data_IF_159026838250
#
_entry.id   IF_159026838250
#
_cell.length_a   1.000
_cell.length_b   1.000
_cell.length_c   1.000
_cell.angle_alpha   90.00
_cell.angle_beta   90.00
_cell.angle_gamma   90.00
#
_symmetry.space_group_name_H-M   'P 1'
#
loop_
_entity.id
_entity.type
_entity.pdbx_description
1 polymer ?
#
# COMPACT_ATOMS: atom_id res chain seq x y z
N UNK A 1 14.42 -4.33 36.07
CA UNK A 1 15.76 -4.39 35.78
C UNK A 1 16.51 -2.91 36.70
N UNK A 2 16.48 -1.88 35.97
CA UNK A 2 17.02 -0.88 36.87
C UNK A 2 17.07 -0.45 37.85
N UNK A 3 15.93 -0.80 38.89
CA UNK A 3 16.09 -0.87 40.58
C UNK A 3 16.83 -2.08 41.08
N UNK A 4 16.54 -2.78 40.02
CA UNK A 4 17.43 -3.85 41.12
C UNK A 4 18.91 -3.75 40.93
N UNK A 5 18.95 -3.75 39.36
CA UNK A 5 20.85 -3.28 39.69
C UNK A 5 21.50 -2.31 40.51
N UNK A 6 20.22 -1.13 40.77
CA UNK A 6 21.24 -0.28 41.71
C UNK A 6 20.93 -0.48 42.59
N UNK A 7 19.93 -1.43 43.35
CA UNK A 7 19.65 -1.89 44.76
C UNK A 7 20.48 -3.40 44.97
N UNK A 8 20.82 -3.80 44.29
CA UNK A 8 21.44 -5.28 44.68
C UNK A 8 23.07 -4.95 45.40
N UNK A 9 24.06 -4.23 44.64
CA UNK A 9 25.35 -4.09 45.26
C UNK A 9 25.10 -3.09 46.32
N UNK A 10 24.19 -2.44 46.54
CA UNK A 10 24.42 -1.93 48.06
C UNK A 10 23.83 -2.82 48.61
N UNK A 11 23.11 -3.65 48.82
CA UNK A 11 22.37 -4.72 49.44
C UNK A 11 23.32 -5.87 49.72
N UNK A 12 24.40 -5.82 49.23
CA UNK A 12 25.47 -7.20 48.93
C UNK A 12 26.84 -6.69 49.80
N UNK A 13 26.58 -5.43 49.82
CA UNK A 13 27.56 -4.14 50.73
C UNK A 13 27.55 -3.62 51.63
N UNK A 14 25.79 -3.75 52.35
CA UNK A 14 25.53 -3.62 53.85
C UNK A 14 25.37 -5.66 54.46
N UNK A 15 25.07 -6.41 53.49
CA UNK A 15 25.21 -7.61 54.07
C UNK A 15 26.70 -7.92 54.21
N UNK A 16 27.83 -7.88 53.64
CA UNK A 16 28.81 -7.85 53.87
C UNK A 16 29.84 -6.83 55.16
N UNK A 17 29.03 -5.69 55.22
CA UNK A 17 29.58 -5.10 56.03
C UNK A 17 28.77 -5.56 57.59
N UNK A 18 27.75 -6.04 57.71
CA UNK A 18 27.12 -6.87 59.07
C UNK A 18 27.83 -7.93 59.36
N UNK A 19 28.16 -8.79 58.32
CA UNK A 19 28.81 -10.23 58.66
C UNK A 19 29.95 -10.56 59.67
N UNK A 20 30.35 -9.02 59.24
CA UNK A 20 32.12 -8.71 60.71
C UNK A 20 31.02 -8.35 61.91
N UNK A 21 30.16 -8.41 62.03
CA UNK A 21 29.57 -7.71 63.68
C UNK A 21 29.30 -9.05 64.88
N UNK A 22 29.98 -9.00 65.90
CA UNK A 22 29.70 -9.81 66.95
C UNK A 22 28.15 -9.98 66.85
N UNK A 23 27.24 -11.35 66.50
CA UNK A 23 25.64 -11.18 66.33
C UNK A 23 25.48 -11.93 64.83
N UNK A 24 25.76 -11.42 63.77
CA UNK A 24 25.93 -11.71 62.51
C UNK A 24 24.83 -10.97 61.78
N UNK A 25 24.19 -11.17 60.29
CA UNK A 25 23.39 -10.49 59.70
C UNK A 25 22.29 -11.32 60.45
N UNK A 26 21.45 -10.59 61.44
CA UNK A 26 20.04 -10.65 62.01
C UNK A 26 18.90 -11.14 60.64
N UNK A 27 18.47 -11.87 60.89
CA UNK A 27 16.98 -13.01 60.34
C UNK A 27 16.40 -11.53 59.19
N UNK A 28 16.14 -10.40 59.84
CA UNK A 28 15.29 -9.44 59.38
C UNK A 28 16.44 -8.93 57.70
N UNK A 29 17.48 -8.58 57.77
CA UNK A 29 18.58 -8.35 56.17
C UNK A 29 17.92 -9.50 55.07
N UNK A 30 17.74 -10.44 55.79
CA UNK A 30 17.44 -12.15 54.67
C UNK A 30 16.14 -12.07 54.86
N UNK A 31 15.65 -11.90 54.95
CA UNK A 31 14.33 -11.80 54.95
C UNK A 31 12.91 -10.96 55.06
N UNK A 32 13.18 -10.14 55.62
CA UNK A 32 12.32 -9.08 55.65
C UNK A 32 12.74 -7.72 54.80
N UNK A 33 13.97 -7.30 54.86
CA UNK A 33 14.23 -6.75 53.68
C UNK A 33 13.81 -7.17 51.91
N UNK A 34 14.21 -8.04 51.60
CA UNK A 34 13.58 -8.45 50.26
C UNK A 34 11.75 -8.19 50.24
N UNK A 35 11.31 -8.34 51.24
CA UNK A 35 9.99 -8.88 50.84
C UNK A 35 9.26 -7.48 51.15
N UNK A 36 10.54 -6.28 51.92
CA UNK A 36 9.80 -4.95 51.98
C UNK A 36 10.27 -4.35 50.11
N UNK A 37 11.50 -4.20 49.61
CA UNK A 37 11.86 -4.60 47.95
C UNK A 37 10.93 -4.87 47.40
N UNK A 38 10.52 -6.04 47.40
CA UNK A 38 8.89 -6.47 46.64
C UNK A 38 7.70 -5.35 46.71
N UNK A 39 7.40 -5.37 47.77
CA UNK A 39 6.08 -4.87 47.89
C UNK A 39 6.36 -3.26 47.05
N UNK A 40 7.77 -2.60 47.46
CA UNK A 40 7.97 -1.25 46.85
C UNK A 40 8.17 -1.16 45.17
N UNK A 41 8.74 -2.82 44.53
CA UNK A 41 8.59 -3.03 43.26
C UNK A 41 7.28 -3.00 42.64
N UNK A 42 5.78 -3.54 43.21
CA UNK A 42 4.42 -3.93 42.83
C UNK A 42 3.95 -2.18 43.18
N UNK A 43 4.19 -1.31 44.63
CA UNK A 43 3.72 -0.58 44.37
C UNK A 43 4.14 0.63 43.45
N UNK A 44 5.54 0.23 42.83
CA UNK A 44 5.87 1.04 41.51
C UNK A 44 5.03 0.96 39.84
N UNK A 45 4.23 0.09 39.75
CA UNK A 45 3.20 -0.06 38.73
C UNK A 45 2.38 0.91 38.76
N UNK A 46 1.87 1.69 39.56
CA UNK A 46 1.36 2.48 40.20
C UNK A 46 1.68 4.14 39.94
N UNK A 47 2.90 4.13 39.57
CA UNK A 47 3.86 5.67 39.70
C UNK A 47 3.48 6.60 38.40
N UNK A 48 2.44 5.53 37.44
CA UNK A 48 1.96 6.42 36.28
C UNK A 48 0.69 7.24 36.66
N UNK A 49 -0.29 6.17 37.59
CA UNK A 49 -1.48 7.12 38.17
C UNK A 49 -1.49 8.00 39.52
N UNK A 50 -0.45 7.40 40.42
CA UNK A 50 -0.38 8.35 41.94
C UNK A 50 1.21 8.82 42.16
N UNK A 51 1.98 9.00 41.24
CA UNK A 51 3.33 9.44 41.22
C UNK A 51 3.83 9.89 42.79
N UNK A 52 3.40 10.80 43.19
CA UNK A 52 3.56 11.69 44.45
C UNK A 52 3.27 10.48 45.74
N UNK A 53 2.44 10.05 46.01
CA UNK A 53 1.87 9.07 47.07
C UNK A 53 3.20 7.90 46.84
N UNK A 54 3.12 7.35 45.93
CA UNK A 54 4.18 5.83 45.27
C UNK A 54 5.73 6.22 45.47
N UNK A 55 6.03 7.83 45.30
CA UNK A 55 7.50 8.07 45.07
C UNK A 55 7.63 8.60 46.91
N UNK A 56 6.90 8.69 47.82
CA UNK A 56 6.36 8.92 49.07
C UNK A 56 7.08 7.87 49.74
N UNK A 57 5.70 6.93 49.31
CA UNK A 57 5.16 5.50 50.12
C UNK A 57 6.97 4.74 49.89
N UNK A 58 7.17 4.68 49.03
CA UNK A 58 8.73 3.81 48.51
C UNK A 58 10.09 4.78 49.11
N UNK A 59 9.60 5.73 49.56
CA UNK A 59 10.92 6.77 49.86
C UNK A 59 10.91 6.13 51.63
N UNK A 60 9.67 6.15 52.19
CA UNK A 60 9.56 5.92 53.52
C UNK A 60 10.02 4.60 53.80
N UNK A 61 9.65 3.66 52.71
CA UNK A 61 10.26 2.41 53.01
C UNK A 61 11.57 1.90 52.88
N UNK A 62 12.21 2.71 51.59
CA UNK A 62 13.98 3.11 51.80
C UNK A 62 14.09 3.16 53.25
N UNK A 63 13.49 3.79 54.22
CA UNK A 63 14.29 4.11 55.40
C UNK A 63 14.78 2.68 56.33
N UNK A 64 13.74 1.65 56.45
CA UNK A 64 13.94 0.60 56.88
C UNK A 64 14.65 -0.85 56.01
N UNK A 65 14.72 -0.54 54.79
CA UNK A 65 15.25 -1.39 53.54
C UNK A 65 16.40 -0.96 52.37
N UNK A 66 17.08 -1.25 52.34
CA UNK A 66 18.65 -1.03 51.93
C UNK A 66 18.09 -1.60 50.50
N UNK A 67 17.62 -2.47 50.15
CA UNK A 67 16.80 -3.32 48.95
C UNK A 67 15.67 -2.14 47.97
N UNK A 68 15.50 -1.07 49.10
CA UNK A 68 14.33 -0.68 48.21
C UNK A 68 14.88 1.15 47.67
N UNK A 69 16.23 1.36 48.10
CA UNK A 69 16.78 2.39 47.59
C UNK A 69 16.70 2.68 46.47
N UNK A 70 16.80 1.68 45.32
CA UNK A 70 16.80 1.62 43.53
C UNK A 70 15.34 2.12 43.29
N UNK A 71 14.56 1.28 44.15
CA UNK A 71 12.57 1.64 44.10
C UNK A 71 12.79 3.62 44.09
N UNK A 72 13.19 3.80 45.25
CA UNK A 72 12.92 5.11 45.44
C UNK A 72 13.41 5.82 44.89
N UNK A 73 15.01 5.86 44.52
CA UNK A 73 15.67 6.48 43.06
C UNK A 73 15.06 6.48 41.59
N UNK A 74 14.37 5.59 41.39
CA UNK A 74 13.32 5.03 40.29
C UNK A 74 12.24 5.91 40.40
N UNK A 75 11.29 5.97 41.74
CA UNK A 75 10.41 6.77 41.79
C UNK A 75 10.67 8.43 41.77
N UNK A 76 11.56 8.97 42.26
CA UNK A 76 11.96 10.63 42.13
C UNK A 76 12.25 10.51 40.70
N UNK A 77 13.48 9.27 39.77
CA UNK A 77 13.19 9.59 38.21
C UNK A 77 12.28 9.79 37.23
N UNK A 78 11.04 9.07 38.29
CA UNK A 78 9.58 9.18 37.45
C UNK A 78 8.50 10.60 38.11
N UNK A 79 8.96 11.34 39.25
CA UNK A 79 8.36 12.35 39.86
C UNK A 79 9.29 13.78 38.83
N UNK A 80 10.93 13.47 38.50
CA UNK A 80 11.33 14.50 38.11
C UNK A 80 10.75 14.50 36.32
N UNK A 81 10.15 13.49 35.57
CA UNK A 81 9.58 13.35 34.29
C UNK A 81 8.37 14.74 34.69
N UNK A 82 7.51 14.77 35.69
CA UNK A 82 6.76 15.85 35.98
C UNK A 82 7.08 17.45 35.92
N UNK A 83 8.16 17.51 35.64
CA UNK A 83 8.72 19.19 36.07
C UNK A 83 8.03 19.75 36.84
N UNK A 84 7.94 19.65 38.22
CA UNK A 84 6.58 20.19 39.16
C UNK A 84 7.67 20.26 40.44
N UNK A 85 8.23 21.51 40.45
CA UNK A 85 9.47 21.70 41.41
C UNK A 85 9.16 21.15 42.76
N UNK A 86 7.90 21.73 43.19
CA UNK A 86 7.31 21.39 44.42
C UNK A 86 7.44 19.72 44.94
N UNK A 87 6.85 19.17 43.81
CA UNK A 87 6.90 17.63 43.94
C UNK A 87 8.62 16.88 44.38
N UNK A 88 9.41 17.64 43.76
CA UNK A 88 10.84 17.61 43.13
C UNK A 88 11.51 17.48 44.29
N UNK A 89 11.20 18.81 44.85
CA UNK A 89 11.49 19.06 46.60
C UNK A 89 11.31 18.43 47.57
N UNK A 90 10.19 18.35 47.09
CA UNK A 90 9.61 17.44 48.87
C UNK A 90 10.28 15.66 48.55
N UNK A 91 9.55 15.35 47.47
CA UNK A 91 10.20 13.97 47.27
C UNK A 91 11.97 13.50 47.92
N UNK A 92 12.50 14.41 47.07
CA UNK A 92 14.12 14.61 47.23
C UNK A 92 14.73 14.82 48.76
N UNK A 93 14.25 15.87 49.55
CA UNK A 93 14.25 15.96 50.77
C UNK A 93 13.78 14.55 51.82
N UNK A 94 12.61 13.97 51.60
CA UNK A 94 12.47 13.06 52.26
C UNK A 94 12.96 12.09 51.63
N UNK A 95 13.78 11.96 50.84
CA UNK A 95 14.85 10.54 50.47
C UNK A 95 16.23 10.96 51.05
N UNK A 96 16.92 12.08 50.91
CA UNK A 96 18.25 12.38 52.12
C UNK A 96 17.46 11.94 53.50
N UNK A 97 16.00 12.99 54.07
CA UNK A 97 15.95 12.41 55.76
C UNK A 97 15.80 11.29 55.68
N UNK A 98 15.81 10.58 54.24
CA UNK A 98 15.24 8.49 54.81
C UNK A 98 16.79 8.10 54.84
N UNK A 99 17.35 9.10 53.67
CA UNK A 99 19.13 8.20 54.55
C UNK A 99 19.81 8.23 55.60
N UNK A 100 19.47 9.47 55.94
CA UNK A 100 19.58 9.56 57.36
C UNK A 100 19.57 8.80 58.65
N UNK A 101 17.52 8.87 58.21
CA UNK A 101 17.31 7.83 59.38
C UNK A 101 18.16 6.40 58.97
N UNK A 102 18.40 5.75 57.93
CA UNK A 102 18.48 4.31 57.84
C UNK A 102 20.19 4.11 58.36
N UNK A 103 21.19 5.21 58.23
CA UNK A 103 22.33 5.44 58.89
C UNK A 103 22.07 4.88 59.78
N UNK A 104 21.31 5.72 60.68
CA UNK A 104 20.71 5.14 62.12
C UNK A 104 20.50 3.78 62.48
N UNK A 105 20.03 3.14 61.79
CA UNK A 105 18.78 1.66 61.72
C UNK A 105 20.10 0.79 61.43
N UNK A 106 20.90 1.18 60.21
CA UNK A 106 21.76 0.22 60.13
C UNK A 106 23.49 1.20 60.22
N UNK A 107 23.75 1.05 61.49
CA UNK A 107 24.96 1.90 61.53
C UNK A 107 26.17 1.12 61.10
N UNK A 108 26.99 1.53 60.50
CA UNK A 108 28.14 0.32 60.21
C UNK A 108 29.34 0.96 61.16
N UNK A 109 30.32 0.68 61.35
CA UNK A 109 31.70 0.88 61.84
C UNK A 109 32.57 1.56 61.45
N UNK A 110 33.09 2.45 61.58
CA UNK A 110 33.40 3.24 60.41
C UNK A 110 33.00 4.12 59.93
N UNK A 111 31.74 4.02 59.76
CA UNK A 111 31.06 5.31 59.51
C UNK A 111 30.86 6.81 59.99
N UNK A 112 31.09 6.52 61.27
CA UNK A 112 31.66 7.34 62.08
C UNK A 112 32.56 8.88 61.71
N UNK A 113 33.64 8.18 61.51
CA UNK A 113 34.94 8.91 61.10
C UNK A 113 34.60 9.21 59.53
N UNK A 114 33.85 9.03 59.41
CA UNK A 114 33.93 9.30 57.52
C UNK A 114 33.21 10.62 57.50
N UNK A 115 33.80 11.62 57.41
CA UNK A 115 33.33 13.40 57.44
C UNK A 115 31.95 13.45 57.03
N UNK A 116 30.96 14.06 58.12
CA UNK A 116 29.58 14.12 58.24
C UNK A 116 29.28 14.53 56.72
N UNK A 117 29.55 15.93 56.15
CA UNK A 117 29.49 15.88 55.02
C UNK A 117 29.16 14.77 53.64
N UNK A 118 29.88 13.84 53.72
CA UNK A 118 29.84 13.09 52.22
C UNK A 118 28.24 12.00 52.65
N UNK A 119 28.31 12.24 53.83
CA UNK A 119 26.77 11.13 54.52
C UNK A 119 25.72 12.01 54.02
N UNK A 120 25.82 13.12 53.82
CA UNK A 120 24.92 14.46 52.99
C UNK A 120 25.11 14.59 51.58
N UNK A 121 25.97 14.83 51.08
CA UNK A 121 26.32 14.96 49.28
C UNK A 121 26.01 14.23 48.78
N UNK A 122 26.42 12.73 49.38
CA UNK A 122 26.43 11.32 48.20
C UNK A 122 24.27 10.94 47.84
N UNK A 123 23.58 11.08 49.25
CA UNK A 123 22.31 11.15 49.03
C UNK A 123 21.94 11.90 47.68
N UNK A 124 22.32 13.25 48.38
CA UNK A 124 21.70 14.54 47.53
C UNK A 124 22.09 14.51 46.19
N UNK A 125 23.24 14.10 45.51
CA UNK A 125 23.67 13.80 44.46
C UNK A 125 23.76 12.88 43.99
N UNK A 126 23.25 11.36 44.67
CA UNK A 126 22.45 10.71 43.89
C UNK A 126 20.76 10.83 43.25
N UNK A 127 20.41 11.59 44.57
CA UNK A 127 18.74 12.34 44.46
C UNK A 127 18.45 13.20 42.82
N UNK A 128 19.89 13.64 43.01
CA UNK A 128 20.35 15.08 41.66
C UNK A 128 20.29 14.24 40.82
N UNK A 129 21.11 12.94 40.17
CA UNK A 129 21.02 12.66 38.89
C UNK A 129 19.76 12.21 38.86
N UNK A 130 19.80 11.40 39.78
CA UNK A 130 18.01 10.67 39.36
C UNK A 130 17.12 11.86 38.68
N UNK A 131 16.38 12.83 39.40
CA UNK A 131 16.09 14.13 39.27
C UNK A 131 16.33 14.45 37.34
N UNK A 132 17.55 14.92 37.49
CA UNK A 132 17.99 15.26 36.33
C UNK A 132 17.80 14.22 34.60
N UNK A 133 17.86 12.69 35.12
CA UNK A 133 17.51 11.69 34.26
C UNK A 133 16.45 11.57 34.21
N UNK A 134 15.36 12.04 35.35
CA UNK A 134 13.84 11.75 34.59
C UNK A 134 13.29 13.29 33.99
N UNK A 135 14.05 14.73 34.08
CA UNK A 135 13.68 15.45 33.62
C UNK A 135 14.21 15.40 32.55
N UNK A 136 15.85 14.90 31.67
CA UNK A 136 15.67 14.34 30.43
C UNK A 136 15.05 13.63 29.92
N UNK A 137 14.93 12.63 30.24
CA UNK A 137 13.62 11.61 29.59
C UNK A 137 12.60 12.22 29.22
N UNK A 138 11.82 13.48 30.46
CA UNK A 138 10.57 14.02 29.83
C UNK A 138 11.11 14.67 28.76
N UNK A 139 11.86 15.67 28.54
CA UNK A 139 12.09 16.55 27.55
C UNK A 139 12.32 16.01 26.15
N UNK A 140 13.22 14.66 25.96
CA UNK A 140 13.06 14.27 25.00
C UNK A 140 11.99 13.16 24.70
N UNK A 141 10.78 13.14 25.68
CA UNK A 141 9.29 12.17 25.18
C UNK A 141 8.88 13.47 24.50
N UNK A 142 8.73 14.77 24.98
CA UNK A 142 8.20 16.13 24.26
C UNK A 142 8.71 16.69 22.58
N UNK A 143 10.43 16.45 22.63
CA UNK A 143 10.63 16.76 21.77
C UNK A 143 10.66 15.66 20.60
N UNK A 144 10.57 14.09 21.01
CA UNK A 144 10.51 13.46 19.87
C UNK A 144 8.88 13.52 19.62
N UNK A 145 8.29 14.00 20.60
CA UNK A 145 6.45 13.92 20.01
C UNK A 145 6.16 14.93 18.78
N UNK A 146 6.87 16.62 19.63
CA UNK A 146 6.84 17.46 18.36
C UNK A 146 7.83 16.53 17.35
N UNK A 147 8.42 16.46 16.73
CA UNK A 147 9.12 15.99 15.61
C UNK A 147 8.11 14.57 15.28
N UNK A 148 7.42 13.88 15.56
CA UNK A 148 6.66 12.65 14.82
C UNK A 148 5.42 13.60 14.34
N UNK A 149 4.72 14.22 15.21
CA UNK A 149 3.71 15.77 14.78
C UNK A 149 3.72 16.69 13.28
N UNK A 150 5.52 16.90 13.38
CA UNK A 150 5.77 17.69 12.40
C UNK A 150 6.09 16.40 11.60
N UNK A 151 6.70 15.55 11.29
CA UNK A 151 6.42 14.55 10.30
C UNK A 151 5.57 14.23 10.06
N UNK A 152 4.68 13.57 10.51
CA UNK A 152 2.96 12.84 10.14
C UNK A 152 2.97 14.78 9.29
N UNK A 153 2.54 15.71 9.64
CA UNK A 153 1.81 16.92 9.02
C UNK A 153 2.66 17.65 8.16
N UNK A 154 4.11 17.22 7.80
CA UNK A 154 4.91 17.15 6.38
C UNK A 154 4.43 16.15 5.44
N UNK A 155 4.15 15.08 5.90
CA UNK A 155 3.79 13.85 4.95
C UNK A 155 2.27 14.32 4.41
N UNK A 156 1.08 14.75 5.22
CA UNK A 156 0.07 15.14 5.10
C UNK A 156 -0.18 16.15 3.72
N UNK A 157 0.93 16.91 4.03
CA UNK A 157 1.19 18.44 2.95
C UNK A 157 1.64 18.47 1.87
N UNK A 158 2.77 17.16 1.77
CA UNK A 158 3.35 16.39 0.68
C UNK A 158 1.90 15.82 0.16
N UNK A 159 1.50 14.79 0.34
CA UNK A 159 0.47 13.96 -0.04
C UNK A 159 -0.83 14.87 -0.98
N UNK A 160 -1.17 16.06 -0.32
CA UNK A 160 -2.04 16.95 -0.69
C UNK A 160 -1.43 17.80 -1.60
N UNK A 161 -0.17 17.99 -1.68
CA UNK A 161 0.30 18.93 -3.07
C UNK A 161 0.65 18.00 -3.55
N UNK A 162 0.61 16.72 -3.99
CA UNK A 162 1.30 15.96 -5.27
C UNK A 162 -0.53 15.29 -5.36
N UNK A 163 -1.34 15.47 -4.92
CA UNK A 163 -2.68 15.23 -5.44
C UNK A 163 -3.26 16.46 -5.85
N UNK A 164 -2.80 17.52 -5.65
CA UNK A 164 -3.41 18.83 -6.68
C UNK A 164 -2.54 18.90 -7.88
N UNK A 165 -1.29 18.85 -7.35
CA UNK A 165 -0.47 18.97 -8.64
C UNK A 165 -0.87 17.84 -9.78
N UNK A 166 -1.70 16.85 -9.49
CA UNK A 166 -2.03 15.32 -10.36
C UNK A 166 -3.27 16.01 -10.93
N UNK A 167 -4.35 16.84 -9.94
CA UNK A 167 -5.61 17.52 -10.53
C UNK A 167 -5.24 18.54 -11.35
N UNK A 168 -4.28 19.69 -11.01
CA UNK A 168 -3.89 20.58 -12.06
C UNK A 168 -3.70 19.94 -13.41
N UNK A 169 -2.49 18.81 -13.43
CA UNK A 169 -2.25 18.58 -14.88
C UNK A 169 -3.45 17.80 -15.77
N UNK A 170 -4.08 17.01 -14.53
CA UNK A 170 -5.20 16.43 -15.22
C UNK A 170 -5.89 17.90 -15.95
N UNK A 171 -6.39 18.76 -15.59
CA UNK A 171 -6.88 19.84 -15.65
C UNK A 171 -6.14 20.73 -17.28
N UNK A 172 -4.89 20.59 -17.51
CA UNK A 172 -3.71 21.38 -18.06
C UNK A 172 -3.97 20.66 -19.54
N UNK A 173 -4.47 19.24 -19.28
CA UNK A 173 -4.49 17.87 -20.53
C UNK A 173 -5.55 18.07 -20.97
N UNK A 174 -7.23 18.38 -19.98
CA UNK A 174 -7.80 18.03 -20.74
C UNK A 174 -8.19 19.59 -21.58
N UNK A 175 -7.29 20.31 -20.93
CA UNK A 175 -7.88 21.66 -22.29
C UNK A 175 -6.87 21.82 -23.24
N UNK A 176 -5.84 21.57 -23.16
CA UNK A 176 -5.17 21.08 -24.45
C UNK A 176 -5.83 20.64 -25.43
N UNK A 177 -6.37 18.91 -25.13
CA UNK A 177 -7.43 18.29 -25.85
C UNK A 177 -8.46 18.78 -26.36
N UNK A 178 -9.36 19.93 -25.23
CA UNK A 178 -10.30 20.62 -25.82
C UNK A 178 -9.89 21.51 -26.60
N UNK A 179 -9.40 22.26 -27.17
CA UNK A 179 -8.40 23.48 -28.02
C UNK A 179 -8.12 22.84 -29.31
N UNK A 180 -7.58 21.59 -29.22
CA UNK A 180 -7.04 20.62 -30.03
C UNK A 180 -8.16 20.31 -30.76
N UNK A 181 -9.58 19.55 -30.03
CA UNK A 181 -10.86 19.54 -30.73
C UNK A 181 -11.77 20.18 -31.16
N UNK A 182 -11.74 21.37 -30.56
CA UNK A 182 -12.29 22.66 -30.96
C UNK A 182 -12.12 23.34 -32.39
N UNK A 183 -10.63 23.17 -32.24
CA UNK A 183 -10.22 23.83 -34.45
C UNK A 183 -10.16 22.69 -34.64
N UNK A 184 -10.25 21.13 -34.88
CA UNK A 184 -10.99 20.64 -36.14
C UNK A 184 -11.78 20.52 -36.20
N UNK A 185 -12.75 20.64 -35.66
CA UNK A 185 -14.06 20.91 -35.36
C UNK A 185 -14.83 22.11 -35.81
N UNK A 186 -13.92 23.08 -35.79
CA UNK A 186 -14.14 24.63 -36.82
C UNK A 186 -14.13 24.22 -38.02
N UNK A 187 -12.14 23.57 -38.81
CA UNK A 187 -11.83 23.25 -39.55
C UNK A 187 -13.29 22.55 -40.80
N UNK A 188 -13.72 21.08 -39.97
CA UNK A 188 -14.94 20.72 -40.20
C UNK A 188 -16.04 21.25 -40.87
N UNK A 189 -16.35 22.33 -39.82
CA UNK A 189 -17.28 22.88 -40.31
C UNK A 189 -17.37 24.39 -41.10
N UNK A 190 -16.05 24.55 -41.12
CA UNK A 190 -15.72 25.38 -41.78
C UNK A 190 -15.77 24.61 -43.46
N UNK A 191 -15.27 23.99 -43.89
CA UNK A 191 -15.19 23.25 -45.00
C UNK A 191 -16.85 22.49 -45.09
N UNK A 192 -17.85 22.02 -44.27
CA UNK A 192 -19.14 21.60 -44.63
C UNK A 192 -19.26 23.30 -45.50
N UNK A 193 -19.81 24.40 -44.54
CA UNK A 193 -19.75 25.54 -45.10
C UNK A 193 -19.60 25.67 -46.43
N UNK A 194 -18.25 25.43 -46.87
CA UNK A 194 -17.91 25.74 -48.32
C UNK A 194 -18.73 25.59 -49.23
N UNK A 195 -18.66 23.59 -48.91
CA UNK A 195 -19.64 22.71 -49.89
C UNK A 195 -20.96 23.15 -49.84
N UNK A 196 -22.09 23.55 -48.50
CA UNK A 196 -22.84 24.22 -48.70
C UNK A 196 -23.45 25.33 -49.39
N UNK A 197 -22.33 26.15 -49.97
CA UNK A 197 -22.55 27.81 -49.91
C UNK A 197 -22.23 27.69 -51.25
N UNK A 198 -21.31 26.94 -52.34
CA UNK A 198 -21.16 26.76 -53.81
C UNK A 198 -21.26 25.99 -54.47
N UNK A 199 -21.99 26.48 -55.37
CA UNK A 199 -22.51 25.53 -56.38
C UNK A 199 -21.96 25.56 -57.66
N UNK A 200 -20.59 26.43 -57.65
CA UNK A 200 -19.68 26.00 -58.68
C UNK A 200 -18.38 25.70 -58.39
N UNK A 201 -17.91 24.76 -57.73
CA UNK A 201 -17.23 23.59 -57.66
C UNK A 201 -17.53 22.43 -58.82
N UNK A 202 -16.16 21.95 -59.54
CA UNK A 202 -15.99 20.90 -60.45
C UNK A 202 -16.29 19.49 -59.68
N UNK A 203 -16.37 18.76 -59.97
CA UNK A 203 -16.78 16.98 -59.75
C UNK A 203 -15.51 16.69 -59.07
N UNK A 204 -14.75 17.05 -59.20
CA UNK A 204 -12.96 16.93 -58.63
C UNK A 204 -12.82 17.25 -57.32
N UNK A 205 -12.71 18.59 -57.48
CA UNK A 205 -13.02 19.62 -56.14
C UNK A 205 -13.80 19.31 -55.02
N UNK A 206 -14.83 19.14 -55.43
CA UNK A 206 -15.74 18.55 -54.48
C UNK A 206 -15.69 16.97 -53.98
N UNK A 207 -15.08 16.37 -54.75
CA UNK A 207 -14.64 14.69 -53.88
C UNK A 207 -13.43 15.18 -53.28
N UNK A 208 -12.73 16.27 -53.09
CA UNK A 208 -11.35 16.65 -52.32
C UNK A 208 -11.88 16.91 -51.41
N UNK A 209 -12.56 17.61 -51.30
CA UNK A 209 -13.36 18.97 -50.01
C UNK A 209 -13.90 17.21 -49.21
N UNK A 210 -15.01 16.64 -49.67
CA UNK A 210 -15.65 15.53 -49.03
C UNK A 210 -14.77 14.84 -48.03
N UNK A 211 -13.46 14.12 -49.16
CA UNK A 211 -12.66 13.37 -48.58
C UNK A 211 -11.67 14.28 -47.56
N UNK A 212 -11.04 15.43 -47.18
CA UNK A 212 -10.90 16.37 -46.39
C UNK A 212 -11.75 15.95 -45.08
N UNK A 213 -12.69 16.42 -45.05
CA UNK A 213 -13.91 16.02 -44.11
C UNK A 213 -13.75 15.01 -43.51
N UNK A 214 -13.93 13.93 -44.10
CA UNK A 214 -14.06 12.25 -43.88
C UNK A 214 -12.56 12.02 -43.13
N UNK A 215 -11.58 12.39 -43.78
CA UNK A 215 -10.53 12.21 -42.73
C UNK A 215 -10.02 12.78 -41.66
N UNK A 216 -10.41 14.27 -42.03
CA UNK A 216 -10.44 15.33 -40.31
C UNK A 216 -10.67 14.50 -38.91
N UNK A 217 -12.69 14.26 -39.44
CA UNK A 217 -13.54 13.11 -38.08
C UNK A 217 -13.11 12.48 -38.11
N UNK A 218 -12.19 11.16 -38.91
CA UNK A 218 -11.87 10.14 -38.79
C UNK A 218 -10.58 10.49 -37.51
N UNK A 219 -9.90 11.84 -37.80
CA UNK A 219 -8.63 11.66 -36.78
C UNK A 219 -8.80 12.52 -35.68
N UNK A 220 -10.10 13.07 -35.76
CA UNK A 220 -10.59 13.52 -34.67
C UNK A 220 -11.11 12.72 -33.46
N UNK A 221 -12.08 11.37 -34.22
CA UNK A 221 -12.52 10.66 -33.52
C UNK A 221 -11.21 9.34 -32.60
N UNK A 222 -9.98 9.54 -33.52
CA UNK A 222 -9.20 9.03 -32.85
C UNK A 222 -8.52 9.49 -32.46
N UNK A 223 -8.13 10.27 -31.41
CA UNK A 223 -7.65 11.40 -30.78
C UNK A 223 -8.54 11.45 -29.42
N UNK A 224 -9.85 11.54 -29.66
CA UNK A 224 -10.58 11.67 -29.18
C UNK A 224 -10.96 9.82 -27.81
N UNK A 225 -10.87 9.20 -29.11
CA UNK A 225 -10.71 7.40 -28.44
C UNK A 225 -9.37 7.39 -27.36
N UNK A 226 -8.30 7.94 -27.79
CA UNK A 226 -6.93 7.93 -26.99
C UNK A 226 -6.90 8.52 -25.50
N UNK A 227 -7.67 10.09 -25.39
CA UNK A 227 -7.64 10.87 -24.71
C UNK A 227 -8.92 10.34 -23.63
N UNK A 228 -10.26 9.90 -24.38
CA UNK A 228 -11.37 8.89 -23.08
C UNK A 228 -10.27 7.16 -22.54
N UNK A 229 -9.55 6.83 -23.26
CA UNK A 229 -8.63 5.83 -22.57
C UNK A 229 -7.47 6.31 -21.65
N UNK A 230 -6.97 7.34 -21.88
CA UNK A 230 -6.09 8.03 -20.55
C UNK A 230 -7.08 8.50 -19.75
N UNK A 231 -8.18 8.89 -19.53
CA UNK A 231 -8.94 9.72 -18.83
C UNK A 231 -10.32 8.32 -17.79
N UNK A 232 -10.11 7.14 -18.63
CA UNK A 232 -10.61 6.05 -18.06
C UNK A 232 -9.79 5.01 -17.28
N UNK A 233 -8.21 4.87 -17.75
CA UNK A 233 -7.23 4.41 -16.50
C UNK A 233 -7.45 5.29 -15.44
N UNK A 234 -8.55 4.86 -14.25
CA UNK A 234 -8.38 5.46 -13.35
C UNK A 234 -8.27 4.36 -12.42
N UNK A 235 -6.96 3.88 -11.57
CA UNK A 235 -6.31 3.00 -11.02
C UNK A 235 -7.52 2.21 -9.85
N UNK A 236 -8.35 3.03 -9.44
CA UNK A 236 -9.47 2.80 -8.21
C UNK A 236 -10.42 2.35 -8.57
N UNK A 237 -11.02 2.15 -9.78
CA UNK A 237 -12.41 1.44 -10.21
C UNK A 237 -11.65 0.49 -10.80
N UNK A 238 -12.60 -0.40 -10.47
CA UNK A 238 -12.72 -1.71 -11.06
C UNK A 238 -13.62 -1.83 -12.55
N UNK A 239 -12.27 -1.87 -13.39
CA UNK A 239 -13.28 -1.91 -15.03
C UNK A 239 -14.00 -3.18 -14.72
N UNK A 240 -15.67 -2.57 -15.46
CA UNK A 240 -16.41 -3.42 -16.06
C UNK A 240 -15.80 -4.98 -16.45
N UNK A 241 -16.51 -6.05 -16.49
CA UNK A 241 -15.97 -7.51 -16.18
C UNK A 241 -15.62 -7.70 -17.61
N UNK A 242 -14.60 -7.41 -18.54
CA UNK A 242 -14.23 -7.47 -20.13
C UNK A 242 -15.05 -9.03 -19.99
N UNK A 243 -15.98 -8.77 -21.30
CA UNK A 243 -16.47 -10.21 -21.92
C UNK A 243 -15.42 -11.01 -22.25
N UNK A 244 -15.94 -12.64 -21.83
CA UNK A 244 -14.48 -13.79 -21.98
C UNK A 244 -15.27 -14.70 -22.85
N UNK A 245 -14.68 -16.08 -23.10
CA UNK A 245 -15.09 -16.79 -23.98
C UNK A 245 -16.33 -17.35 -23.83
N UNK A 246 -17.61 -17.10 -22.53
CA UNK A 246 -18.48 -17.45 -22.11
C UNK A 246 -19.59 -16.85 -23.28
N UNK A 247 -18.77 -15.25 -23.45
CA UNK A 247 -19.64 -14.60 -24.38
C UNK A 247 -19.96 -14.70 -26.04
N UNK A 248 -19.00 -15.75 -26.34
CA UNK A 248 -18.79 -15.62 -27.34
C UNK A 248 -19.43 -16.51 -28.66
N UNK A 249 -20.62 -17.20 -27.83
CA UNK A 249 -21.95 -17.60 -28.56
C UNK A 249 -22.71 -16.37 -28.91
N UNK A 250 -23.23 -15.52 -27.73
CA UNK A 250 -23.72 -14.27 -28.35
C UNK A 250 -23.65 -13.41 -29.25
N UNK A 251 -21.69 -13.00 -29.18
CA UNK A 251 -20.78 -12.39 -30.32
C UNK A 251 -21.24 -12.88 -31.88
N UNK A 252 -21.25 -14.27 -31.79
CA UNK A 252 -21.54 -15.02 -32.93
C UNK A 252 -23.57 -14.75 -33.25
N UNK A 253 -23.75 -15.07 -32.41
CA UNK A 253 -25.55 -14.60 -32.49
C UNK A 253 -25.85 -13.43 -33.40
N UNK A 254 -25.30 -12.36 -32.51
CA UNK A 254 -25.88 -10.98 -32.92
C UNK A 254 -24.83 -10.41 -34.31
N UNK A 255 -23.65 -11.45 -34.94
CA UNK A 255 -23.05 -11.59 -36.10
C UNK A 255 -24.33 -12.10 -37.25
N UNK A 256 -24.59 -12.98 -36.58
CA UNK A 256 -25.71 -14.03 -37.72
C UNK A 256 -26.87 -12.64 -37.50
N UNK A 257 -27.65 -12.32 -36.69
CA UNK A 257 -28.38 -10.88 -36.66
C UNK A 257 -28.45 -10.29 -37.87
N UNK A 258 -26.99 -9.79 -38.14
CA UNK A 258 -26.55 -8.82 -38.11
C UNK A 258 -26.01 -9.17 -40.07
N UNK A 259 -26.46 -10.50 -40.57
CA UNK A 259 -26.32 -11.03 -41.97
C UNK A 259 -25.07 -11.61 -42.21
N UNK A 260 -24.36 -12.18 -41.62
CA UNK A 260 -23.01 -13.04 -41.90
C UNK A 260 -23.78 -14.12 -41.54
N UNK A 261 -23.42 -15.23 -42.17
CA UNK A 261 -23.23 -16.88 -42.28
C UNK A 261 -22.02 -17.27 -41.57
N UNK A 262 -22.59 -17.80 -40.36
CA UNK A 262 -21.37 -18.20 -39.68
C UNK A 262 -21.60 -18.98 -38.72
N UNK A 263 -20.53 -20.23 -39.12
CA UNK A 263 -20.70 -21.79 -38.52
C UNK A 263 -19.43 -21.87 -37.55
N UNK A 264 -20.02 -21.82 -36.25
CA UNK A 264 -18.98 -21.91 -34.51
C UNK A 264 -19.46 -23.54 -34.46
N UNK A 265 -17.61 -24.13 -34.33
CA UNK A 265 -17.87 -25.35 -33.60
C UNK A 265 -16.47 -24.96 -32.16
N UNK A 266 -17.28 -25.43 -31.35
CA UNK A 266 -16.80 -25.43 -30.49
C UNK A 266 -16.33 -26.64 -29.69
N UNK A 267 -15.04 -27.22 -29.57
CA UNK A 267 -14.22 -28.10 -29.47
C UNK A 267 -13.51 -27.89 -27.92
N UNK A 268 -13.67 -26.78 -27.12
CA UNK A 268 -13.03 -26.81 -25.93
C UNK A 268 -13.23 -27.19 -24.34
N UNK A 269 -12.25 -27.94 -23.96
CA UNK A 269 -12.61 -28.92 -22.51
C UNK A 269 -11.90 -28.08 -21.71
N UNK A 270 -12.77 -27.40 -20.78
CA UNK A 270 -12.11 -27.50 -19.49
C UNK A 270 -12.77 -25.07 -19.58
N UNK A 271 -12.44 -25.15 -18.29
CA UNK A 271 -12.45 -23.35 -18.54
C UNK A 271 -10.80 -22.68 -19.05
N UNK A 272 -10.68 -21.87 -19.90
CA UNK A 272 -9.77 -21.20 -19.57
C UNK A 272 -9.51 -20.22 -18.80
N UNK A 273 -7.91 -19.94 -18.84
CA UNK A 273 -7.98 -19.11 -17.96
C UNK A 273 -8.62 -17.53 -18.28
N UNK A 274 -8.70 -16.05 -17.07
CA UNK A 274 -9.30 -15.32 -17.73
C UNK A 274 -9.23 -14.83 -18.91
N UNK A 275 -7.33 -14.36 -18.87
CA UNK A 275 -6.49 -13.73 -20.38
C UNK A 275 -7.09 -14.30 -21.36
N UNK A 276 -7.05 -15.60 -21.51
CA UNK A 276 -6.91 -16.47 -22.81
C UNK A 276 -8.41 -16.10 -23.14
N UNK A 277 -9.15 -16.60 -21.80
CA UNK A 277 -11.20 -16.48 -22.62
C UNK A 277 -11.27 -14.56 -23.45
N UNK A 278 -10.58 -14.20 -22.65
CA UNK A 278 -10.59 -12.23 -22.85
C UNK A 278 -9.88 -12.27 -24.76
N UNK A 279 -8.51 -12.89 -24.28
CA UNK A 279 -8.36 -12.30 -25.86
C UNK A 279 -8.92 -13.68 -26.44
N UNK A 280 -9.41 -14.54 -26.76
CA UNK A 280 -10.57 -15.39 -27.54
C UNK A 280 -11.23 -14.30 -28.05
N UNK A 281 -12.12 -14.43 -27.17
CA UNK A 281 -13.60 -12.60 -27.39
C UNK A 281 -12.93 -11.94 -28.20
N UNK A 282 -11.93 -11.36 -28.10
CA UNK A 282 -11.48 -10.39 -28.54
C UNK A 282 -10.92 -10.28 -30.34
N UNK A 283 -10.49 -11.79 -30.27
CA UNK A 283 -9.96 -12.46 -31.57
C UNK A 283 -11.06 -12.75 -32.21
N UNK A 284 -12.11 -13.34 -31.66
CA UNK A 284 -13.67 -13.34 -32.46
C UNK A 284 -14.22 -12.00 -32.99
N UNK A 285 -13.88 -11.44 -32.13
CA UNK A 285 -14.68 -9.94 -32.30
C UNK A 285 -14.10 -9.42 -33.94
N UNK A 286 -12.95 -9.32 -33.73
CA UNK A 286 -12.31 -8.36 -34.91
C UNK A 286 -12.21 -8.93 -35.97
N UNK A 287 -12.31 -10.46 -35.94
CA UNK A 287 -12.32 -11.70 -36.81
C UNK A 287 -13.84 -11.28 -37.87
N UNK A 288 -14.71 -11.06 -36.98
CA UNK A 288 -16.07 -10.95 -37.58
C UNK A 288 -16.49 -9.63 -37.79
N UNK A 289 -15.58 -9.05 -37.28
CA UNK A 289 -15.81 -7.29 -37.71
C UNK A 289 -15.32 -7.35 -39.29
N UNK A 290 -14.08 -7.94 -39.34
CA UNK A 290 -13.18 -7.66 -40.76
C UNK A 290 -14.20 -8.69 -41.59
N UNK A 291 -14.53 -9.93 -41.23
CA UNK A 291 -15.53 -10.34 -42.57
C UNK A 291 -16.37 -9.97 -42.63
N UNK A 292 -17.40 -9.20 -42.29
CA UNK A 292 -18.47 -7.82 -42.46
C UNK A 292 -18.06 -7.05 -43.11
N UNK A 293 -16.87 -6.35 -42.84
CA UNK A 293 -16.08 -5.75 -43.98
C UNK A 293 -15.49 -5.89 -45.36
N UNK A 294 -14.80 -6.92 -45.24
CA UNK A 294 -14.51 -7.43 -46.33
C UNK A 294 -14.86 -8.88 -46.84
N UNK A 295 -15.32 -9.40 -46.77
CA UNK A 295 -16.36 -10.82 -47.35
C UNK A 295 -17.62 -10.64 -47.30
N UNK A 296 -18.27 -9.67 -47.70
CA UNK A 296 -20.01 -9.75 -47.35
C UNK A 296 -20.66 -11.25 -47.99
N UNK A 297 -21.59 -11.45 -47.42
CA UNK A 297 -22.24 -13.14 -47.95
C UNK A 297 -21.17 -14.04 -48.06
N UNK A 298 -20.01 -13.84 -47.79
CA UNK A 298 -18.88 -15.32 -47.39
C UNK A 298 -19.27 -16.09 -46.24
N UNK A 299 -19.48 -17.25 -46.29
CA UNK A 299 -19.86 -18.08 -45.31
C UNK A 299 -17.99 -18.04 -44.43
N UNK A 300 -18.58 -17.34 -42.71
CA UNK A 300 -17.17 -17.74 -42.00
C UNK A 300 -17.55 -18.69 -41.05
N UNK A 301 -16.23 -19.31 -41.18
CA UNK A 301 -16.06 -20.80 -40.19
C UNK A 301 -15.14 -19.95 -38.69
N UNK A 302 -15.83 -20.06 -37.82
CA UNK A 302 -14.74 -19.87 -36.23
C UNK A 302 -14.59 -21.04 -35.87
N UNK A 303 -13.53 -21.92 -35.59
CA UNK A 303 -13.21 -23.20 -34.87
C UNK A 303 -12.53 -22.60 -33.42
N UNK A 304 -12.89 -23.33 -32.48
CA UNK A 304 -12.11 -23.25 -30.99
C UNK A 304 -11.87 -24.49 -30.66
N UNK A 305 -10.69 -24.61 -29.68
CA UNK A 305 -10.07 -25.98 -29.59
C UNK A 305 -9.41 -25.69 -28.41
N UNK A 306 -9.44 -26.90 -27.58
CA UNK A 306 -8.40 -26.60 -26.10
C UNK A 306 -8.54 -26.96 -25.49
N UNK A 307 -7.78 -27.95 -24.29
CA UNK A 307 -8.02 -28.46 -22.94
C UNK A 307 -6.99 -28.20 -22.31
N UNK A 308 -7.19 -28.05 -20.83
CA UNK A 308 -6.03 -27.68 -19.82
C UNK A 308 -4.67 -28.50 -20.14
N UNK A 309 -3.77 -27.94 -19.58
CA UNK A 309 -1.87 -28.10 -19.80
C UNK A 309 -1.96 -28.56 -21.10
N UNK A 310 -2.80 -27.81 -21.80
CA UNK A 310 -2.16 -27.60 -23.52
C UNK A 310 -1.77 -26.27 -24.35
N UNK A 311 -2.74 -26.60 -25.46
CA UNK A 311 -2.65 -24.99 -26.04
C UNK A 311 -4.28 -24.44 -26.23
N UNK A 312 -4.65 -23.37 -26.46
CA UNK A 312 -6.00 -22.78 -27.02
C UNK A 312 -5.66 -22.26 -28.19
N UNK A 313 -6.72 -23.11 -29.22
CA UNK A 313 -6.65 -22.47 -30.30
C UNK A 313 -7.77 -21.76 -30.93
N UNK A 314 -7.23 -20.97 -31.78
CA UNK A 314 -8.59 -20.21 -32.22
C UNK A 314 -8.06 -19.99 -33.47
N UNK A 315 -9.38 -20.36 -34.81
CA UNK A 315 -9.02 -20.19 -36.03
C UNK A 315 -10.65 -19.33 -36.78
N UNK A 316 -10.50 -18.44 -37.71
CA UNK A 316 -11.28 -17.70 -38.51
C UNK A 316 -10.85 -18.16 -39.42
N UNK A 317 -11.70 -18.56 -40.09
CA UNK A 317 -11.73 -18.37 -42.30
C UNK A 317 -12.82 -18.11 -42.79
N UNK A 318 -13.04 -17.24 -43.28
CA UNK A 318 -14.38 -16.53 -44.38
C UNK A 318 -13.72 -17.00 -45.72
N UNK A 319 -14.55 -17.31 -46.73
CA UNK A 319 -14.66 -17.60 -48.53
C UNK A 319 -14.23 -16.21 -48.80
N UNK A 320 -14.84 -16.10 -50.30
CA UNK A 320 -14.38 -14.92 -51.58
C UNK A 320 -15.61 -13.97 -51.08
N UNK A 321 -15.82 -12.75 -51.07
CA UNK A 321 -16.75 -12.21 -51.07
C UNK A 321 -17.91 -12.59 -52.15
N UNK A 322 -18.74 -12.79 -51.70
CA UNK A 322 -20.42 -13.00 -52.93
C UNK A 322 -21.27 -12.38 -53.39
N UNK A 323 -20.71 -11.39 -52.30
CA UNK A 323 -21.63 -10.02 -53.13
C UNK A 323 -20.52 -8.85 -53.53
N UNK A 324 -20.76 -8.35 -54.73
CA UNK A 324 -20.44 -7.30 -55.26
C UNK A 324 -20.59 -6.01 -53.80
N UNK A 325 -19.07 -5.61 -54.04
CA UNK A 325 -18.75 -4.17 -52.86
C UNK A 325 -18.85 -2.87 -53.87
N UNK A 326 -19.50 -2.13 -53.63
CA UNK A 326 -19.85 -0.88 -54.56
C UNK A 326 -18.60 0.58 -53.88
N UNK A 327 -18.17 0.27 -53.28
CA UNK A 327 -16.78 1.09 -52.48
C UNK A 327 -15.83 0.21 -51.89
N UNK A 328 -14.65 0.38 -51.85
CA UNK A 328 -13.28 -0.22 -51.64
C UNK A 328 -13.18 0.49 -49.84
N UNK A 329 -13.73 -0.33 -48.62
CA UNK A 329 -13.37 0.29 -47.24
C UNK A 329 -12.14 0.91 -47.14
N UNK A 330 -11.55 2.09 -46.30
CA UNK A 330 -10.67 2.15 -45.60
C UNK A 330 -9.93 1.40 -45.11
N UNK A 331 -8.62 1.19 -45.47
CA UNK A 331 -8.03 -0.35 -44.77
C UNK A 331 -7.31 0.70 -43.85
N UNK A 332 -8.10 0.49 -42.20
CA UNK A 332 -7.64 0.49 -41.22
C UNK A 332 -6.44 -0.56 -40.60
N UNK A 333 -5.53 -0.67 -41.26
CA UNK A 333 -4.40 -1.68 -40.94
C UNK A 333 -4.36 -2.09 -39.12
N UNK A 334 -4.80 -1.08 -38.06
CA UNK A 334 -3.99 -1.16 -36.44
C UNK A 334 -5.32 -2.21 -35.76
N UNK A 335 -6.12 -2.91 -36.42
CA UNK A 335 -7.00 -4.02 -36.06
C UNK A 335 -6.23 -5.25 -35.36
N UNK A 336 -5.62 -5.93 -36.53
CA UNK A 336 -4.66 -6.78 -36.52
C UNK A 336 -3.32 -6.57 -36.07
N UNK A 337 -3.05 -5.48 -35.76
CA UNK A 337 -1.31 -5.36 -35.43
C UNK A 337 -1.98 -5.24 -33.53
N UNK A 338 -2.94 -4.44 -33.07
CA UNK A 338 -3.29 -4.69 -31.92
C UNK A 338 -3.49 -6.10 -31.22
N UNK A 339 -4.61 -7.05 -32.11
CA UNK A 339 -4.39 -8.33 -31.43
C UNK A 339 -2.65 -8.80 -31.83
N UNK A 340 -2.23 -8.54 -32.37
CA UNK A 340 -0.89 -9.04 -32.16
C UNK A 340 0.05 -9.10 -31.04
N UNK A 341 0.09 -7.54 -30.71
CA UNK A 341 0.65 -7.35 -29.00
C UNK A 341 0.09 -8.02 -28.21
N UNK A 342 -1.46 -8.31 -28.29
CA UNK A 342 -2.14 -8.68 -27.12
C UNK A 342 -1.85 -10.49 -26.67
N UNK A 343 -1.64 -10.45 -28.29
CA UNK A 343 -1.09 -12.02 -28.54
C UNK A 343 0.38 -12.36 -27.88
N UNK A 344 1.34 -11.09 -28.17
CA UNK A 344 2.58 -11.76 -27.52
C UNK A 344 2.72 -11.54 -26.10
N UNK A 345 1.97 -10.39 -25.98
CA UNK A 345 1.75 -10.51 -23.95
C UNK A 345 1.66 -11.84 -23.58
N UNK A 346 0.25 -12.38 -24.31
CA UNK A 346 -0.28 -13.55 -23.41
C UNK A 346 0.82 -14.43 -23.91
N UNK A 347 1.91 -14.50 -24.61
CA UNK A 347 2.73 -15.84 -24.58
C UNK A 347 2.06 -16.98 -25.59
N UNK A 348 1.28 -16.63 -26.99
CA UNK A 348 0.64 -17.08 -27.99
C UNK A 348 1.30 -16.44 -29.49
N UNK A 349 0.41 -16.94 -30.38
CA UNK A 349 1.18 -16.70 -31.79
C UNK A 349 -0.21 -16.67 -32.44
N UNK A 350 0.06 -15.39 -33.42
CA UNK A 350 -0.83 -14.81 -33.96
C UNK A 350 -0.25 -15.00 -36.00
N UNK A 351 -1.26 -15.65 -36.60
CA UNK A 351 -0.89 -15.87 -38.28
C UNK A 351 -2.27 -15.59 -38.89
N UNK A 352 -2.03 -14.82 -39.99
CA UNK A 352 -3.11 -14.29 -40.42
C UNK A 352 -2.55 -14.04 -42.12
N UNK A 353 -3.77 -14.75 -43.28
CA UNK A 353 -3.15 -14.52 -45.13
C UNK A 353 -3.77 -14.88 -45.74
N UNK A 354 -4.50 -14.61 -46.63
CA UNK A 354 -5.52 -14.91 -47.69
C UNK A 354 -4.96 -16.06 -47.97
N UNK A 355 -6.36 -16.70 -48.70
CA UNK A 355 -6.15 -18.09 -49.10
C UNK A 355 -5.93 -17.84 -50.45
N UNK A 356 -5.58 -19.48 -51.31
CA UNK A 356 -5.21 -19.07 -52.76
C UNK A 356 -6.99 -19.35 -52.91
N UNK A 357 -7.84 -19.54 -52.38
CA UNK A 357 -9.62 -19.55 -52.55
C UNK A 357 -9.91 -18.29 -52.94
N UNK A 358 -9.50 -16.82 -52.64
CA UNK A 358 -9.75 -15.51 -52.72
C UNK A 358 -10.39 -15.19 -50.98
N UNK A 359 -10.37 -16.27 -49.94
CA UNK A 359 -10.49 -15.85 -48.65
C UNK A 359 -9.64 -15.44 -47.58
N UNK A 360 -9.91 -15.71 -46.40
CA UNK A 360 -8.90 -15.37 -45.21
C UNK A 360 -8.82 -16.30 -44.21
N UNK A 361 -8.04 -16.18 -43.85
CA UNK A 361 -7.60 -17.42 -42.75
C UNK A 361 -6.63 -16.25 -41.18
N UNK A 362 -7.26 -16.43 -40.57
CA UNK A 362 -6.79 -16.02 -39.15
C UNK A 362 -6.79 -17.10 -37.85
N UNK A 363 -5.64 -17.09 -37.32
CA UNK A 363 -5.50 -18.38 -36.47
C UNK A 363 -4.53 -18.05 -35.24
N UNK A 364 -4.97 -18.11 -33.96
CA UNK A 364 -3.90 -18.12 -33.02
C UNK A 364 -3.90 -19.10 -32.24
N UNK A 365 -2.88 -19.62 -31.12
CA UNK A 365 -2.80 -20.00 -30.12
C UNK A 365 -2.59 -19.47 -28.89
N UNK A 366 -2.70 -19.91 -28.02
CA UNK A 366 -2.71 -19.26 -26.88
C UNK A 366 -2.48 -20.58 -25.69
N UNK A 367 -1.07 -20.21 -24.53
CA UNK A 367 -0.78 -20.87 -23.87
C UNK A 367 -1.98 -21.23 -23.08
N UNK A 368 -2.21 -22.62 -22.56
CA UNK A 368 -3.44 -23.41 -21.51
C UNK A 368 -2.56 -23.78 -20.49
N UNK A 369 -2.13 -23.38 -19.33
CA UNK A 369 -1.60 -24.12 -18.44
C UNK A 369 -2.12 -25.05 -17.47
N UNK A 370 -1.91 -25.78 -16.99
CA UNK A 370 -2.55 -26.50 -16.23
C UNK A 370 -2.60 -25.61 -14.88
N UNK A 371 -3.72 -25.56 -14.13
CA UNK A 371 -3.77 -23.92 -12.89
C UNK A 371 -2.91 -24.99 -11.96
N UNK A 372 -2.22 -24.04 -11.40
CA UNK A 372 -1.34 -24.38 -10.17
C UNK A 372 -1.75 -24.49 -9.49
N UNK A 373 -1.75 -25.81 -8.69
CA UNK A 373 -2.12 -26.44 -7.33
C UNK A 373 -1.92 -25.14 -6.20
N UNK A 374 -3.03 -25.02 -6.01
CA UNK A 374 -3.10 -24.50 -4.38
C UNK A 374 -2.17 -24.02 -3.63
N UNK A 375 -1.02 -23.99 -3.43
CA UNK A 375 -0.32 -23.59 -2.63
C UNK A 375 -0.64 -23.39 -0.92
N UNK A 376 -0.96 -24.27 -0.51
CA UNK A 376 -1.33 -24.59 1.31
C UNK A 376 -0.84 -23.35 2.05
N UNK A 377 -1.98 -22.50 2.39
CA UNK A 377 -1.56 -21.10 2.97
C UNK A 377 -0.99 -21.94 4.34
N UNK A 378 -0.47 -21.67 5.17
CA UNK A 378 0.43 -21.98 6.34
C UNK A 378 -0.53 -21.64 7.66
N UNK A 379 -1.17 -22.76 7.89
CA UNK A 379 -1.94 -22.71 8.76
C UNK A 379 -0.82 -21.73 10.47
N UNK A 380 -1.42 -20.73 10.42
CA UNK A 380 -0.81 -20.42 12.08
C UNK A 380 -1.48 -21.56 13.01
N UNK A 381 -1.31 -22.49 13.83
CA UNK A 381 -1.26 -23.21 15.21
C UNK A 381 -1.29 -22.63 16.19
N UNK A 382 -1.86 -22.15 16.54
CA UNK A 382 -2.37 -21.13 17.88
C UNK A 382 -2.63 -22.05 19.19
N UNK A 383 -1.89 -22.44 20.40
CA UNK A 383 -1.95 -23.51 21.55
C UNK A 383 -3.86 -23.28 21.65
N UNK A 384 -3.81 -24.42 22.24
CA UNK A 384 -4.37 -24.11 23.14
C UNK A 384 -4.16 -25.57 24.07
#
# INVERSE_FOLDING_TARGET
MVAVVVSLPIWLTTLALMRHRPGGPGSWILIGDPLVALGCLTVLLWRRRWPLAVALAVTVASTVSALATGAALLALCSVGTRRRAVEIGAVTLAYVAATQFANRVYPVDGSTDTLWWIQVVVPAATAGIAVAVGMAAGARRVELRSLRERAESAEREQSARAAQARALERNRIAREMHDVLAHRISLVAMQAGVLDHRDDLSADEDRILVRSIAESSHQALEELREVLGVLRADPGRPEPPQPSLDRVPDLVADARASGLDIRLTDAVTGIPPDGVGRTCYRIVQEALTNAAKHAPGAVVRVALDGAAGGTFGIGVRNGPASLRHTARPPASGFGLLGLGERITLAGGELDHRPTPEGGYVLTARLPWPDSPAHSPAHSHEKSA
#
